data_IF_781156686905
#
_entry.id   IF_781156686905
#
_cell.length_a   1.000
_cell.length_b   1.000
_cell.length_c   1.000
_cell.angle_alpha   90.00
_cell.angle_beta   90.00
_cell.angle_gamma   90.00
#
_symmetry.space_group_name_H-M   'P 1'
#
loop_
_entity.id
_entity.type
_entity.pdbx_description
1 polymer ?
#
# COMPACT_ATOMS: atom_id res chain seq x y z
N UNK A 1 -33.92 60.71 29.23
CA UNK A 1 -33.90 60.11 27.41
C UNK A 1 -32.34 59.10 27.52
N UNK A 2 -32.89 58.04 27.84
CA UNK A 2 -31.69 57.00 28.07
C UNK A 2 -31.70 56.20 26.80
N UNK A 3 -31.11 55.82 26.01
CA UNK A 3 -31.13 54.96 25.06
C UNK A 3 -29.60 54.88 24.09
N UNK A 4 -28.88 54.50 24.68
CA UNK A 4 -26.98 54.14 24.12
C UNK A 4 -26.21 54.03 25.35
N UNK A 5 -26.62 52.33 25.33
CA UNK A 5 -25.40 51.52 24.62
C UNK A 5 -26.28 50.15 24.80
N UNK A 6 -26.77 49.64 23.47
CA UNK A 6 -27.43 49.06 23.27
C UNK A 6 -26.74 48.57 21.95
N UNK A 7 -26.14 49.73 21.07
CA UNK A 7 -25.63 49.12 19.50
C UNK A 7 -24.27 48.50 19.89
N UNK A 8 -23.33 49.07 20.96
CA UNK A 8 -21.67 48.15 21.16
C UNK A 8 -22.11 47.14 21.47
N UNK A 9 -22.96 46.03 22.19
CA UNK A 9 -22.94 44.41 22.61
C UNK A 9 -23.34 43.68 21.65
N UNK A 10 -23.41 43.94 20.30
CA UNK A 10 -23.68 43.13 19.22
C UNK A 10 -22.56 43.36 18.08
N UNK A 11 -21.26 43.69 18.55
CA UNK A 11 -20.24 43.72 17.81
C UNK A 11 -19.04 42.64 18.40
N UNK A 12 -19.54 42.32 19.24
CA UNK A 12 -18.41 41.36 19.99
C UNK A 12 -18.46 39.77 20.21
N UNK A 13 -19.66 39.21 19.30
CA UNK A 13 -19.81 37.79 18.85
C UNK A 13 -19.65 37.42 17.53
N UNK A 14 -18.50 38.01 16.79
CA UNK A 14 -18.31 37.79 15.48
C UNK A 14 -17.28 36.71 15.41
N UNK A 15 -16.38 36.09 16.78
CA UNK A 15 -15.44 35.32 16.95
C UNK A 15 -15.35 34.09 17.84
N UNK A 16 -16.64 33.70 17.81
CA UNK A 16 -16.22 32.02 18.35
C UNK A 16 -17.95 31.49 17.81
N UNK A 17 -17.50 30.87 16.98
CA UNK A 17 -17.96 29.88 15.92
C UNK A 17 -17.67 29.72 14.59
N UNK A 18 -16.67 29.85 14.26
CA UNK A 18 -16.10 29.39 13.01
C UNK A 18 -14.76 28.34 13.69
N UNK A 19 -15.18 27.08 13.99
CA UNK A 19 -14.40 26.08 14.33
C UNK A 19 -14.00 25.35 13.05
N UNK A 20 -13.37 26.15 12.20
CA UNK A 20 -13.06 25.41 10.94
C UNK A 20 -12.70 24.12 11.14
N UNK A 21 -13.58 23.46 10.60
CA UNK A 21 -13.69 21.96 10.89
C UNK A 21 -12.10 21.30 10.46
N UNK A 22 -11.32 20.85 11.89
CA UNK A 22 -9.99 20.49 11.85
C UNK A 22 -10.29 19.44 10.43
N UNK A 23 -9.58 19.53 9.11
CA UNK A 23 -9.42 18.86 8.65
C UNK A 23 -9.04 17.47 8.94
N UNK A 24 -9.23 16.25 8.84
CA UNK A 24 -9.04 15.02 8.96
C UNK A 24 -8.96 13.86 7.65
N UNK A 25 -8.08 13.53 7.69
CA UNK A 25 -7.97 12.14 6.78
C UNK A 25 -7.49 11.07 7.00
N UNK A 26 -7.80 9.69 6.26
CA UNK A 26 -7.93 8.30 7.08
C UNK A 26 -7.38 7.54 6.10
N UNK A 27 -6.76 7.02 6.13
CA UNK A 27 -5.64 5.66 5.55
C UNK A 27 -6.40 4.27 6.37
N UNK A 28 -7.03 3.52 5.33
CA UNK A 28 -7.81 2.45 6.05
C UNK A 28 -7.09 1.43 4.69
N UNK A 29 -5.99 0.51 5.70
CA UNK A 29 -5.04 -0.51 4.70
C UNK A 29 -6.44 -2.00 5.43
N UNK A 30 -6.59 -2.74 4.25
CA UNK A 30 -7.64 -4.20 4.82
C UNK A 30 -7.12 -5.04 3.85
N UNK A 31 -6.06 -6.20 3.73
CA UNK A 31 -6.06 -7.52 3.65
C UNK A 31 -6.83 -8.56 4.33
N UNK A 32 -7.38 -9.76 3.39
CA UNK A 32 -8.33 -10.62 3.81
C UNK A 32 -8.47 -11.75 3.01
N UNK A 33 -8.76 -12.64 3.32
CA UNK A 33 -9.40 -14.04 2.22
C UNK A 33 -9.96 -14.50 3.15
N UNK A 34 -10.95 -15.17 1.98
CA UNK A 34 -12.25 -16.41 2.57
C UNK A 34 -11.28 -17.34 3.67
N UNK A 35 -12.41 -17.49 4.30
CA UNK A 35 -12.21 -18.74 5.60
C UNK A 35 -12.26 -19.99 4.89
N UNK A 36 -13.31 -20.44 3.80
CA UNK A 36 -13.65 -21.72 3.59
C UNK A 36 -13.94 -22.65 4.63
N UNK A 37 -14.72 -22.41 5.24
CA UNK A 37 -15.52 -23.17 6.79
C UNK A 37 -14.13 -23.55 7.25
N UNK A 38 -12.79 -22.92 7.49
CA UNK A 38 -11.53 -22.82 8.73
C UNK A 38 -12.05 -21.89 9.43
N UNK A 39 -11.21 -22.57 10.74
CA UNK A 39 -11.33 -21.85 11.84
C UNK A 39 -9.76 -21.00 11.86
N UNK A 40 -9.78 -19.41 11.70
CA UNK A 40 -8.27 -18.86 11.75
C UNK A 40 -8.35 -17.16 11.33
N UNK A 41 -7.34 -16.60 11.21
CA UNK A 41 -7.16 -15.17 10.87
C UNK A 41 -7.05 -15.06 9.59
N UNK A 42 -8.18 -14.52 9.08
CA UNK A 42 -8.33 -14.08 7.87
C UNK A 42 -8.20 -12.71 7.16
N UNK A 43 -8.61 -11.57 8.36
CA UNK A 43 -8.05 -10.43 7.86
C UNK A 43 -7.56 -9.66 9.25
N UNK A 44 -6.66 -8.73 8.55
CA UNK A 44 -5.97 -7.65 9.14
C UNK A 44 -6.08 -6.36 8.48
N UNK A 45 -6.48 -5.06 9.08
CA UNK A 45 -6.39 -4.03 9.01
C UNK A 45 -5.77 -2.96 9.53
N UNK A 46 -5.23 -2.05 8.58
CA UNK A 46 -4.05 -0.94 9.52
C UNK A 46 -5.20 0.36 9.18
N UNK A 47 -5.49 1.41 10.84
CA UNK A 47 -5.86 2.93 10.24
C UNK A 47 -4.87 3.59 10.79
N UNK A 48 -4.96 4.36 9.95
CA UNK A 48 -4.02 5.51 9.99
C UNK A 48 -5.07 6.85 10.65
N UNK A 49 -5.10 8.04 11.16
CA UNK A 49 -5.75 8.99 11.24
C UNK A 49 -4.98 10.21 11.61
N UNK A 50 -5.21 11.28 10.86
CA UNK A 50 -4.49 12.40 10.75
C UNK A 50 -5.21 13.73 11.14
N UNK A 51 -4.63 14.40 11.68
CA UNK A 51 -5.98 16.06 12.19
C UNK A 51 -5.11 16.59 12.17
N UNK A 52 -5.51 17.80 10.72
CA UNK A 52 -4.69 19.08 10.64
C UNK A 52 -4.18 19.88 12.13
N UNK A 53 -3.21 20.61 12.19
CA UNK A 53 -3.07 21.46 12.88
C UNK A 53 -2.01 21.91 12.11
N UNK A 54 -2.23 23.83 12.20
CA UNK A 54 -1.60 24.63 11.66
C UNK A 54 -1.15 24.28 10.54
N UNK A 55 0.69 23.67 10.64
CA UNK A 55 1.40 23.81 9.44
C UNK A 55 1.13 22.36 9.57
N UNK A 56 0.89 21.79 9.51
CA UNK A 56 1.12 19.83 9.85
C UNK A 56 0.03 18.96 9.93
N UNK A 57 -0.05 17.77 9.34
CA UNK A 57 -0.75 17.01 9.66
C UNK A 57 -0.61 16.29 10.70
N UNK A 58 -1.02 15.86 12.05
CA UNK A 58 -0.42 15.23 13.01
C UNK A 58 -1.20 13.78 12.97
N UNK A 59 -0.21 12.52 12.51
CA UNK A 59 -0.78 11.11 13.17
C UNK A 59 -0.95 11.28 14.41
N UNK A 60 -2.66 11.09 14.95
CA UNK A 60 -3.08 11.14 16.08
C UNK A 60 -3.62 9.42 16.47
N UNK A 61 -3.46 8.87 15.93
CA UNK A 61 -3.63 7.63 16.28
C UNK A 61 -3.70 6.33 14.94
N UNK A 62 -3.34 5.43 15.42
CA UNK A 62 -3.13 3.92 14.14
C UNK A 62 -3.83 2.70 14.84
N UNK A 63 -4.69 1.99 14.06
CA UNK A 63 -5.00 0.89 14.84
C UNK A 63 -4.85 -0.33 14.18
N UNK A 64 -4.31 -1.21 15.03
CA UNK A 64 -3.57 -2.59 14.13
C UNK A 64 -4.85 -3.67 14.87
N UNK A 65 -5.72 -3.90 13.48
CA UNK A 65 -7.02 -4.72 13.99
C UNK A 65 -6.70 -6.06 13.05
N UNK A 66 -6.82 -7.30 13.89
CA UNK A 66 -6.95 -9.14 13.50
C UNK A 66 -7.96 -9.48 13.62
N UNK A 67 -8.75 -9.87 12.72
CA UNK A 67 -10.14 -10.26 13.02
C UNK A 67 -9.75 -12.19 12.44
N UNK A 68 -10.21 -12.83 13.44
CA UNK A 68 -10.22 -14.59 13.13
C UNK A 68 -11.35 -14.61 13.57
N UNK A 69 -12.22 -15.81 12.43
CA UNK A 69 -13.44 -16.32 12.49
C UNK A 69 -13.40 -17.55 12.90
N UNK A 70 -14.08 -18.08 14.20
CA UNK A 70 -14.34 -19.36 14.41
C UNK A 70 -15.42 -20.11 13.96
N UNK A 71 -15.45 -21.10 12.63
CA UNK A 71 -15.88 -21.77 11.70
C UNK A 71 -16.70 -22.94 12.62
N UNK A 72 -18.13 -23.13 12.93
CA UNK A 72 -18.92 -23.91 13.35
C UNK A 72 -19.22 -24.90 12.21
N UNK A 73 -18.75 -25.93 11.90
CA UNK A 73 -18.87 -27.12 11.25
C UNK A 73 -20.73 -27.30 10.95
N UNK A 74 -20.99 -27.54 12.16
CA UNK A 74 -23.03 -28.14 12.36
C UNK A 74 -23.41 -26.91 12.07
N UNK A 75 -23.34 -25.44 11.98
CA UNK A 75 -24.41 -24.59 11.38
C UNK A 75 -24.00 -24.20 9.98
N UNK A 76 -23.00 -24.84 9.86
CA UNK A 76 -21.99 -23.75 8.21
C UNK A 76 -22.06 -22.49 8.32
N UNK A 77 -21.48 -21.65 9.35
CA UNK A 77 -21.33 -20.37 9.55
C UNK A 77 -20.54 -20.38 10.21
N UNK A 78 -20.02 -19.19 10.37
CA UNK A 78 -19.20 -18.10 10.73
C UNK A 78 -19.75 -17.89 12.28
N UNK A 79 -19.51 -18.32 12.94
CA UNK A 79 -20.20 -18.19 14.20
C UNK A 79 -19.66 -16.59 15.16
N UNK A 80 -18.27 -16.95 14.94
CA UNK A 80 -17.92 -15.92 15.71
C UNK A 80 -16.74 -15.08 15.08
N UNK A 81 -16.86 -13.17 15.01
CA UNK A 81 -15.63 -12.83 14.39
C UNK A 81 -15.10 -12.12 16.04
N UNK A 82 -13.54 -12.34 16.11
CA UNK A 82 -12.84 -11.88 17.20
C UNK A 82 -12.32 -10.85 16.55
N UNK A 83 -12.30 -9.93 16.88
CA UNK A 83 -11.47 -8.34 16.44
C UNK A 83 -10.80 -8.38 17.71
N UNK A 84 -9.24 -8.88 17.24
CA UNK A 84 -7.68 -8.15 18.62
C UNK A 84 -7.26 -6.56 18.05
N UNK A 85 -8.05 -5.75 18.65
CA UNK A 85 -7.29 -4.41 18.09
C UNK A 85 -5.93 -3.72 19.14
N UNK A 86 -4.96 -3.44 18.40
CA UNK A 86 -3.87 -2.74 19.01
C UNK A 86 -4.07 -1.10 18.91
N UNK A 87 -4.45 -0.33 19.86
CA UNK A 87 -4.38 1.14 19.53
C UNK A 87 -2.96 1.49 19.72
N UNK A 88 -2.12 2.52 18.92
CA UNK A 88 -1.32 3.34 18.74
C UNK A 88 -1.49 4.86 18.88
N UNK A 89 -1.32 5.62 19.95
CA UNK A 89 -1.17 7.04 19.74
C UNK A 89 0.37 7.17 19.71
N UNK A 90 0.13 8.05 18.36
CA UNK A 90 1.28 9.30 18.02
C UNK A 90 1.01 10.76 17.75
N UNK A 91 2.64 11.33 17.45
CA UNK A 91 2.16 12.38 17.48
C UNK A 91 3.26 13.17 16.73
N UNK A 92 3.38 12.06 15.70
CA UNK A 92 4.01 12.16 14.05
C UNK A 92 3.53 13.48 13.39
N UNK A 93 4.22 14.32 13.52
CA UNK A 93 4.38 15.24 12.61
C UNK A 93 4.67 15.45 11.16
N UNK A 94 3.61 15.59 10.18
CA UNK A 94 3.76 15.91 8.72
C UNK A 94 3.28 16.75 8.15
N UNK A 95 4.63 17.29 7.40
CA UNK A 95 4.26 18.92 6.75
C UNK A 95 3.07 19.02 6.14
N UNK A 96 2.08 19.75 5.95
CA UNK A 96 1.04 20.15 5.41
C UNK A 96 1.58 20.30 3.88
N UNK A 97 2.29 20.38 3.47
CA UNK A 97 2.64 20.08 2.35
C UNK A 97 2.62 18.70 1.52
N UNK A 98 3.34 17.99 2.15
CA UNK A 98 3.74 16.44 2.28
C UNK A 98 1.93 16.04 1.91
N UNK A 99 1.26 16.04 2.48
CA UNK A 99 -0.33 15.90 2.55
C UNK A 99 -0.93 16.35 1.51
N UNK A 100 -0.68 17.65 1.38
CA UNK A 100 -1.01 18.74 -0.02
C UNK A 100 -0.67 17.52 -0.85
N UNK A 101 0.76 17.34 -1.29
CA UNK A 101 1.38 16.93 -2.49
C UNK A 101 0.40 15.35 -2.62
N UNK A 102 0.18 14.26 -1.35
CA UNK A 102 -0.62 13.09 -1.74
C UNK A 102 -1.75 13.66 -2.53
N UNK A 103 -2.63 14.55 -1.86
CA UNK A 103 -4.15 14.60 -2.80
C UNK A 103 -3.62 15.22 -3.78
N UNK A 104 -2.99 15.79 -4.36
CA UNK A 104 -2.80 16.18 -5.82
C UNK A 104 -2.03 15.28 -6.56
N UNK A 105 -1.36 14.63 -6.12
CA UNK A 105 -0.80 13.21 -6.97
C UNK A 105 -2.03 12.30 -7.17
N UNK A 106 -2.96 11.97 -6.31
CA UNK A 106 -4.25 10.87 -6.10
C UNK A 106 -5.09 11.96 -7.21
N UNK A 107 -5.31 12.86 -7.38
CA UNK A 107 -5.70 13.39 -8.37
C UNK A 107 -5.58 13.91 -9.85
N UNK A 108 -4.43 13.77 -10.30
CA UNK A 108 -3.58 13.65 -11.45
C UNK A 108 -3.87 12.54 -12.04
N UNK A 109 -3.77 12.83 -13.72
CA UNK A 109 -3.72 11.91 -14.47
C UNK A 109 -2.12 11.17 -15.05
N UNK A 110 -2.01 10.84 -13.85
CA UNK A 110 0.01 10.86 -14.51
C UNK A 110 -0.52 8.42 -14.52
N UNK A 111 0.39 8.26 -15.56
CA UNK A 111 1.06 7.15 -15.62
C UNK A 111 2.65 6.93 -15.42
N UNK A 112 2.85 6.97 -14.57
CA UNK A 112 4.47 6.76 -14.15
C UNK A 112 4.74 4.94 -13.69
N UNK A 113 4.28 4.28 -14.57
CA UNK A 113 4.07 2.89 -13.98
C UNK A 113 5.28 2.23 -15.24
N UNK A 114 6.59 3.37 -15.44
CA UNK A 114 7.51 2.55 -16.27
C UNK A 114 8.84 2.32 -15.95
N UNK A 115 9.61 1.60 -16.67
CA UNK A 115 11.32 1.35 -15.94
C UNK A 115 11.65 2.34 -15.34
N UNK A 116 12.09 3.70 -16.23
CA UNK A 116 12.79 5.04 -16.06
C UNK A 116 12.38 5.42 -14.67
N UNK A 117 11.16 5.71 -14.36
CA UNK A 117 10.42 5.37 -12.75
C UNK A 117 10.77 4.64 -11.34
N UNK A 118 10.77 3.28 -12.04
CA UNK A 118 11.01 2.37 -11.18
C UNK A 118 12.16 2.13 -10.74
N UNK A 119 13.08 2.23 -11.70
CA UNK A 119 14.95 2.03 -11.81
C UNK A 119 15.49 3.36 -11.15
N UNK A 120 14.72 4.31 -11.42
CA UNK A 120 15.54 5.64 -10.85
C UNK A 120 14.94 5.50 -9.17
N UNK A 121 14.11 4.82 -8.66
CA UNK A 121 13.81 4.69 -7.73
C UNK A 121 14.10 3.66 -6.54
N UNK A 122 15.01 2.54 -7.71
CA UNK A 122 15.81 1.44 -6.65
C UNK A 122 16.81 1.76 -5.89
N UNK A 123 16.90 1.51 -4.81
CA UNK A 123 18.53 1.81 -3.80
C UNK A 123 19.42 0.94 -3.66
N UNK A 124 18.99 -0.40 -4.36
CA UNK A 124 20.11 -1.74 -4.64
C UNK A 124 19.86 -2.57 -5.39
N UNK A 125 20.77 -3.14 -6.01
CA UNK A 125 21.00 -4.19 -7.05
C UNK A 125 20.89 -5.76 -6.06
N UNK A 126 20.23 -6.36 -6.72
CA UNK A 126 19.79 -8.05 -6.19
C UNK A 126 20.90 -8.54 -6.14
N UNK A 127 21.13 -9.09 -4.59
CA UNK A 127 22.38 -10.03 -4.61
C UNK A 127 22.02 -11.65 -5.10
N UNK A 128 23.30 -11.71 -5.34
CA UNK A 128 23.49 -13.48 -5.85
C UNK A 128 22.88 -13.86 -3.96
N UNK A 129 22.47 -13.79 -3.42
CA UNK A 129 22.36 -14.36 -1.93
C UNK A 129 20.81 -14.43 -1.98
N UNK A 130 20.35 -13.46 -2.51
CA UNK A 130 18.64 -12.89 -3.01
C UNK A 130 18.09 -13.88 -4.13
N UNK A 131 19.18 -13.90 -5.26
CA UNK A 131 18.56 -14.85 -5.95
C UNK A 131 18.59 -15.96 -5.63
N UNK A 132 19.50 -16.61 -4.89
CA UNK A 132 19.47 -18.11 -4.98
C UNK A 132 18.87 -18.68 -3.37
N UNK A 133 18.38 -17.59 -2.24
CA UNK A 133 17.27 -17.56 -1.69
C UNK A 133 15.69 -18.03 -2.50
N UNK A 134 15.53 -17.01 -3.10
CA UNK A 134 14.00 -17.52 -3.91
C UNK A 134 14.40 -18.36 -5.18
N UNK A 135 15.06 -18.74 -5.31
CA UNK A 135 15.28 -20.26 -6.46
C UNK A 135 15.07 -21.22 -5.45
N UNK A 136 15.86 -21.33 -4.40
CA UNK A 136 15.62 -22.99 -3.70
C UNK A 136 14.34 -22.65 -2.79
N UNK A 137 13.72 -21.64 -2.78
CA UNK A 137 12.57 -21.66 -1.70
C UNK A 137 11.21 -22.06 -3.42
N UNK A 138 11.58 -21.82 -4.46
CA UNK A 138 10.84 -22.63 -5.87
C UNK A 138 11.19 -23.59 -6.18
N UNK A 139 12.24 -24.64 -5.58
CA UNK A 139 13.11 -25.58 -5.94
C UNK A 139 13.76 -25.81 -7.54
N UNK A 140 13.85 -24.52 -8.00
CA UNK A 140 14.53 -24.04 -8.92
C UNK A 140 16.14 -23.91 -9.18
N UNK A 141 16.86 -24.23 -7.64
CA UNK A 141 17.88 -24.07 -7.35
C UNK A 141 19.13 -24.68 -8.22
N UNK A 142 18.79 -25.66 -9.12
CA UNK A 142 19.08 -26.27 -9.90
C UNK A 142 19.27 -25.56 -11.19
N UNK A 143 18.85 -24.46 -12.05
CA UNK A 143 19.48 -23.54 -12.50
C UNK A 143 20.77 -22.72 -12.85
N UNK A 144 20.96 -22.86 -11.40
CA UNK A 144 21.93 -21.94 -10.43
C UNK A 144 23.04 -22.69 -10.38
N UNK A 145 23.24 -24.31 -9.88
CA UNK A 145 23.94 -25.07 -9.37
C UNK A 145 23.96 -26.11 -10.11
N UNK A 146 25.57 -26.86 -10.03
CA UNK A 146 25.45 -28.12 -10.36
C UNK A 146 25.16 -28.81 -9.74
N UNK A 147 24.57 -29.53 -10.08
CA UNK A 147 23.51 -30.77 -9.27
C UNK A 147 24.57 -31.85 -8.69
N UNK A 148 25.82 -32.37 -9.28
CA UNK A 148 26.98 -33.55 -8.59
C UNK A 148 27.73 -31.83 -7.06
N UNK A 149 28.29 -31.21 -7.43
CA UNK A 149 28.80 -30.45 -6.37
C UNK A 149 28.17 -29.45 -5.52
N UNK A 150 27.00 -29.11 -5.95
CA UNK A 150 26.21 -28.10 -5.35
C UNK A 150 26.62 -27.07 -5.30
N UNK A 151 27.83 -26.87 -6.36
CA UNK A 151 28.15 -25.28 -6.51
C UNK A 151 27.83 -24.60 -7.94
N UNK A 152 28.29 -23.21 -7.47
CA UNK A 152 27.53 -22.72 -8.59
C UNK A 152 28.22 -22.56 -10.00
N UNK A 153 27.37 -23.41 -11.44
CA UNK A 153 28.50 -23.69 -12.20
C UNK A 153 28.06 -22.19 -13.21
N UNK A 154 29.31 -22.09 -14.55
CA UNK A 154 29.20 -21.28 -15.38
C UNK A 154 27.37 -20.36 -16.14
N UNK A 155 26.73 -21.45 -16.25
CA UNK A 155 25.38 -21.02 -16.50
C UNK A 155 24.75 -20.25 -15.57
N UNK A 156 24.91 -20.96 -14.08
CA UNK A 156 24.22 -20.09 -13.13
C UNK A 156 24.62 -18.38 -12.64
N UNK A 157 26.15 -18.59 -13.20
CA UNK A 157 26.68 -17.77 -13.10
C UNK A 157 26.04 -16.41 -13.97
N UNK A 158 26.00 -17.21 -15.37
CA UNK A 158 25.47 -16.38 -16.40
C UNK A 158 23.97 -15.67 -16.09
N UNK A 159 23.32 -16.58 -15.58
CA UNK A 159 21.68 -16.33 -15.09
C UNK A 159 22.00 -15.07 -13.76
N UNK A 160 22.68 -15.41 -12.98
CA UNK A 160 22.58 -14.48 -11.58
C UNK A 160 23.44 -12.92 -12.71
N UNK A 161 24.52 -12.83 -13.63
CA UNK A 161 24.66 -11.69 -14.10
C UNK A 161 23.67 -10.75 -14.60
N UNK A 162 22.82 -12.14 -15.70
CA UNK A 162 21.67 -11.65 -16.29
C UNK A 162 20.47 -10.66 -15.51
N UNK A 163 19.89 -11.52 -13.95
CA UNK A 163 19.56 -10.94 -13.37
C UNK A 163 19.41 -9.67 -12.74
N UNK A 164 20.77 -9.46 -11.73
CA UNK A 164 21.43 -8.27 -11.33
C UNK A 164 21.77 -7.51 -12.40
N UNK A 165 21.63 -6.95 -14.11
CA UNK A 165 21.40 -6.32 -14.81
C UNK A 165 20.25 -5.93 -15.25
N UNK A 166 18.94 -6.77 -14.80
CA UNK A 166 17.68 -6.30 -14.97
C UNK A 166 17.72 -6.93 -16.66
N UNK A 167 17.96 -7.70 -16.74
CA UNK A 167 17.68 -8.39 -18.30
C UNK A 167 15.86 -8.99 -18.32
N UNK A 168 15.33 -8.57 -19.36
CA UNK A 168 13.89 -8.51 -19.48
C UNK A 168 13.27 -7.59 -18.74
N UNK A 169 13.94 -6.54 -18.14
CA UNK A 169 12.91 -5.97 -17.08
C UNK A 169 11.72 -5.13 -17.98
N UNK A 170 12.09 -4.76 -18.71
CA UNK A 170 11.40 -4.35 -19.85
C UNK A 170 9.71 -4.57 -19.79
N UNK A 171 10.27 -5.86 -20.23
CA UNK A 171 8.88 -6.55 -20.46
C UNK A 171 8.43 -7.00 -19.41
N UNK A 172 8.79 -7.64 -18.63
CA UNK A 172 8.42 -7.52 -17.21
C UNK A 172 7.27 -6.57 -16.31
N UNK A 173 7.79 -5.23 -16.69
CA UNK A 173 7.32 -4.11 -16.10
C UNK A 173 5.84 -3.66 -17.16
N UNK A 174 5.76 -4.37 -18.66
CA UNK A 174 4.59 -4.06 -19.24
C UNK A 174 3.86 -5.47 -18.84
N UNK A 175 4.05 -6.69 -18.73
CA UNK A 175 3.07 -7.71 -18.49
C UNK A 175 2.89 -7.31 -16.94
N UNK A 176 3.62 -6.99 -16.25
CA UNK A 176 2.58 -6.73 -14.71
C UNK A 176 2.15 -5.17 -14.56
N UNK A 177 2.25 -4.40 -15.66
CA UNK A 177 1.50 -3.59 -15.24
C UNK A 177 -0.15 -2.99 -15.19
N UNK A 178 -0.57 -2.75 -14.17
CA UNK A 178 -1.67 -2.87 -13.99
C UNK A 178 -3.17 -2.59 -15.29
N UNK A 179 -3.85 -3.21 -15.03
CA UNK A 179 -4.76 -2.46 -16.13
C UNK A 179 -5.75 -1.72 -14.99
N UNK A 180 -6.12 -0.38 -15.60
CA UNK A 180 -6.65 0.62 -15.68
C UNK A 180 -8.41 0.19 -15.67
N UNK A 181 -8.66 -0.80 -17.39
CA UNK A 181 -9.77 -0.69 -17.62
C UNK A 181 -10.55 -2.04 -17.12
N UNK A 182 -9.63 -3.17 -16.29
CA UNK A 182 -10.37 -4.05 -15.53
C UNK A 182 -10.32 -4.24 -13.87
N UNK A 183 -11.50 -4.37 -13.25
CA UNK A 183 -11.55 -4.73 -12.29
C UNK A 183 -11.72 -6.26 -12.02
N UNK A 184 -10.52 -6.41 -11.19
CA UNK A 184 -10.41 -7.71 -10.44
C UNK A 184 -11.83 -7.61 -9.32
N UNK A 185 -12.83 -8.20 -9.53
CA UNK A 185 -13.55 -8.53 -8.29
C UNK A 185 -13.75 -9.98 -7.90
N UNK A 186 -12.48 -9.74 -6.69
CA UNK A 186 -12.16 -11.00 -6.01
C UNK A 186 -12.88 -11.97 -4.90
N UNK A 187 -14.24 -12.40 -5.28
CA UNK A 187 -14.87 -12.74 -3.69
C UNK A 187 -13.92 -13.35 -2.71
N UNK A 188 -12.94 -14.02 -3.32
CA UNK A 188 -12.58 -14.63 -1.77
C UNK A 188 -11.14 -13.60 -1.36
N UNK A 189 -10.94 -12.77 -1.47
CA UNK A 189 -9.72 -12.15 -1.27
C UNK A 189 -10.05 -10.05 -1.46
N UNK A 190 -9.29 -9.61 -0.21
CA UNK A 190 -9.39 -8.02 -0.38
C UNK A 190 -8.47 -7.67 0.14
N UNK A 191 -7.91 -7.14 -1.13
CA UNK A 191 -6.65 -6.29 -0.69
C UNK A 191 -6.51 -4.79 -0.92
N UNK A 192 -7.16 -3.99 -0.23
CA UNK A 192 -7.03 -2.36 -0.53
C UNK A 192 -6.36 -1.42 0.36
N UNK A 193 -6.72 -0.03 -0.02
CA UNK A 193 -6.88 0.93 0.81
C UNK A 193 -7.63 1.84 0.19
N UNK A 194 -8.40 2.06 1.15
CA UNK A 194 -9.26 3.32 1.11
C UNK A 194 -8.58 4.94 1.91
N UNK A 195 -8.58 5.78 0.98
CA UNK A 195 -8.23 7.09 1.68
C UNK A 195 -9.58 7.88 1.97
N UNK A 196 -10.13 8.29 3.23
CA UNK A 196 -10.72 9.35 2.89
C UNK A 196 -10.31 11.17 3.60
N UNK A 197 -10.94 11.68 2.72
CA UNK A 197 -10.48 13.03 3.22
C UNK A 197 -11.62 14.08 2.61
N UNK A 198 -11.84 15.11 3.24
CA UNK A 198 -12.79 16.28 3.10
C UNK A 198 -13.98 15.64 1.88
N UNK A 199 -14.49 14.54 2.55
CA UNK A 199 -15.95 14.12 1.77
C UNK A 199 -15.47 13.06 0.53
N UNK A 200 -14.22 12.82 -0.03
CA UNK A 200 -13.64 12.30 -0.98
C UNK A 200 -12.87 11.20 -0.63
N UNK A 201 -13.54 9.71 -1.31
CA UNK A 201 -12.94 8.31 -0.94
C UNK A 201 -11.85 8.31 -2.39
N UNK A 202 -10.76 7.69 -1.91
CA UNK A 202 -9.55 7.25 -2.91
C UNK A 202 -9.61 5.68 -2.35
N UNK A 203 -9.68 4.76 -3.38
CA UNK A 203 -9.23 3.37 -3.18
C UNK A 203 -8.48 3.26 -4.19
N UNK A 204 -7.18 2.40 -3.31
CA UNK A 204 -5.95 1.51 -4.02
C UNK A 204 -6.36 0.26 -4.05
N UNK A 205 -6.04 -1.23 -5.16
CA UNK A 205 -6.30 -1.90 -5.35
C UNK A 205 -4.70 -2.75 -5.58
N UNK A 206 -4.98 -3.61 -4.58
CA UNK A 206 -3.50 -4.78 -4.40
C UNK A 206 -3.67 -6.21 -5.12
N UNK A 207 -4.96 -6.21 -6.14
CA UNK A 207 -5.00 -7.40 -7.16
C UNK A 207 -3.53 -7.85 -7.75
N UNK A 208 -3.15 -6.32 -8.27
CA UNK A 208 -1.30 -6.09 -9.06
C UNK A 208 -0.74 -5.53 -8.27
N UNK A 209 0.74 -5.81 -8.78
CA UNK A 209 2.01 -5.42 -8.33
C UNK A 209 2.19 -3.88 -7.85
N UNK A 210 2.19 -3.73 -6.71
CA UNK A 210 2.30 -2.07 -6.17
C UNK A 210 1.19 -1.69 -5.58
N UNK A 211 0.01 -2.13 -6.00
CA UNK A 211 -1.56 -1.39 -5.19
C UNK A 211 -1.87 -0.43 -6.02
N UNK A 212 -2.36 -0.14 -7.87
CA UNK A 212 -2.86 0.29 -8.46
C UNK A 212 -3.76 -0.79 -9.38
N UNK A 213 -4.52 0.04 -9.90
CA UNK A 213 -4.92 1.73 -10.18
C UNK A 213 -6.11 2.02 -9.38
N UNK A 214 -5.75 3.37 -8.76
CA UNK A 214 -6.28 4.30 -7.75
C UNK A 214 -7.47 4.73 -8.76
N UNK A 215 -8.62 4.52 -7.77
CA UNK A 215 -10.20 4.79 -8.15
C UNK A 215 -10.47 5.83 -6.95
N UNK A 216 -11.06 6.75 -7.78
CA UNK A 216 -11.50 8.20 -7.34
C UNK A 216 -13.03 8.00 -7.38
N UNK A 217 -14.37 8.14 -6.42
CA UNK A 217 -15.47 8.11 -6.38
C UNK A 217 -16.01 6.90 -7.51
N UNK A 218 -15.88 6.16 -8.02
CA UNK A 218 -15.91 4.96 -8.65
C UNK A 218 -15.99 5.07 -10.14
N UNK A 219 -15.10 5.92 -10.57
CA UNK A 219 -15.25 6.70 -12.44
C UNK A 219 -14.17 7.33 -13.14
N UNK A 220 -12.67 6.76 -12.06
CA UNK A 220 -11.73 7.36 -12.36
C UNK A 220 -10.27 6.22 -11.82
N UNK A 221 -10.11 5.23 -12.49
CA UNK A 221 -8.49 4.35 -12.74
C UNK A 221 -7.40 5.01 -13.17
N UNK A 222 -6.42 5.32 -12.23
CA UNK A 222 -5.06 5.56 -12.60
C UNK A 222 -4.04 5.12 -11.80
N UNK A 223 -2.42 5.46 -12.23
CA UNK A 223 -1.36 4.77 -11.91
C UNK A 223 -0.67 5.47 -11.74
N UNK A 224 -0.74 5.79 -10.53
CA UNK A 224 0.45 6.87 -9.79
C UNK A 224 0.92 7.04 -8.63
N UNK A 225 2.55 5.98 -8.80
CA UNK A 225 3.30 5.42 -8.03
C UNK A 225 4.06 6.19 -7.12
N UNK A 226 3.98 7.46 -7.53
CA UNK A 226 4.29 8.83 -6.41
C UNK A 226 3.54 8.90 -4.95
N UNK A 227 2.28 8.25 -4.84
CA UNK A 227 1.67 8.13 -4.21
C UNK A 227 2.18 6.87 -2.95
N UNK A 228 2.93 5.93 -3.42
CA UNK A 228 3.48 5.12 -2.76
C UNK A 228 4.71 5.82 -1.98
N UNK A 229 5.43 6.48 -2.98
CA UNK A 229 6.66 7.52 -2.27
C UNK A 229 6.24 8.54 -1.20
N UNK A 230 5.06 9.04 -1.00
CA UNK A 230 4.44 9.73 -0.41
C UNK A 230 3.85 9.16 0.93
N UNK A 231 3.18 8.04 0.74
CA UNK A 231 3.12 6.92 2.13
C UNK A 231 4.38 6.36 2.63
N UNK A 232 5.35 6.08 1.98
CA UNK A 232 7.00 5.94 2.60
C UNK A 232 7.47 6.48 3.47
N UNK A 233 7.56 7.90 3.19
CA UNK A 233 7.28 9.15 4.21
C UNK A 233 6.52 9.38 5.47
N UNK A 234 5.11 9.46 5.03
CA UNK A 234 3.83 9.67 6.21
C UNK A 234 3.37 8.61 7.12
N UNK A 235 3.30 6.76 6.91
CA UNK A 235 2.78 5.92 7.53
C UNK A 235 4.34 5.59 8.54
N UNK A 236 3.77 5.39 9.45
CA UNK A 236 4.85 4.56 10.47
C UNK A 236 5.50 3.27 9.61
N UNK A 237 7.10 3.23 10.08
CA UNK A 237 8.09 2.36 9.19
C UNK A 237 7.99 1.06 9.64
N UNK A 238 7.05 0.76 10.64
CA UNK A 238 6.24 -1.21 10.70
C UNK A 238 5.28 -1.32 10.06
N UNK A 239 4.57 -0.60 9.05
CA UNK A 239 3.42 -0.52 8.84
C UNK A 239 2.91 -1.82 7.70
N UNK A 240 2.28 -2.73 7.67
CA UNK A 240 1.53 -3.60 6.54
C UNK A 240 1.70 -2.97 5.05
N UNK A 241 0.96 -1.56 5.48
CA UNK A 241 0.62 -1.61 4.40
C UNK A 241 2.08 -0.79 3.36
N UNK A 242 2.95 -0.06 4.24
CA UNK A 242 4.58 -0.04 3.56
C UNK A 242 5.12 -1.08 2.51
N UNK A 243 4.67 -2.28 3.07
CA UNK A 243 5.47 -3.43 2.61
C UNK A 243 4.73 -3.88 1.17
N UNK A 244 3.39 -3.29 0.75
CA UNK A 244 2.51 -3.63 0.06
C UNK A 244 2.80 -2.77 -1.45
N UNK A 245 3.18 -1.58 -0.65
CA UNK A 245 3.72 -0.15 -1.51
C UNK A 245 4.90 -0.15 -1.86
N UNK A 246 5.56 -1.16 -1.34
CA UNK A 246 7.25 -1.14 -1.34
C UNK A 246 7.83 -1.05 -3.06
N UNK A 247 8.25 -0.36 -3.37
CA UNK A 247 9.23 -0.98 -5.14
C UNK A 247 10.01 -1.68 -4.56
N UNK A 248 10.72 -1.92 -3.59
CA UNK A 248 11.36 -3.43 -3.62
C UNK A 248 10.51 -4.55 -3.40
N UNK A 249 9.22 -4.37 -3.69
CA UNK A 249 8.34 -5.57 -4.07
C UNK A 249 8.73 -6.05 -5.31
N UNK A 250 8.47 -5.00 -6.15
CA UNK A 250 9.14 -5.01 -7.85
C UNK A 250 10.01 -5.99 -8.05
N UNK A 251 11.26 -6.06 -7.27
CA UNK A 251 12.26 -6.69 -7.23
C UNK A 251 12.02 -7.74 -7.35
N UNK A 252 11.54 -8.34 -5.98
CA UNK A 252 10.95 -9.75 -5.75
C UNK A 252 10.03 -10.11 -6.61
N UNK A 253 9.13 -9.82 -6.89
CA UNK A 253 8.48 -10.25 -8.37
C UNK A 253 8.98 -10.40 -9.45
N UNK A 254 10.14 -9.87 -10.07
CA UNK A 254 10.92 -9.71 -11.14
C UNK A 254 11.64 -10.91 -10.88
N UNK A 255 12.18 -11.16 -10.18
CA UNK A 255 12.84 -12.10 -9.90
C UNK A 255 12.04 -13.08 -9.87
N UNK A 256 11.32 -13.57 -9.57
CA UNK A 256 10.07 -14.49 -9.59
C UNK A 256 9.85 -14.99 -10.80
N UNK A 257 9.55 -13.59 -11.22
CA UNK A 257 8.62 -13.84 -12.57
C UNK A 257 10.14 -14.35 -13.94
N UNK A 258 11.61 -14.21 -13.78
CA UNK A 258 11.97 -13.80 -14.28
C UNK A 258 13.02 -15.64 -13.94
N UNK A 259 13.18 -16.49 -13.39
CA UNK A 259 13.17 -17.27 -12.65
C UNK A 259 12.40 -18.38 -13.10
N UNK A 260 11.13 -17.95 -13.67
CA UNK A 260 10.08 -18.52 -14.02
C UNK A 260 10.02 -18.60 -15.40
N UNK A 261 10.22 -17.80 -15.72
CA UNK A 261 10.92 -17.45 -17.68
C UNK A 261 12.50 -17.85 -17.93
N UNK A 262 13.33 -18.37 -17.09
CA UNK A 262 14.59 -18.68 -17.43
C UNK A 262 14.54 -19.62 -19.08
N UNK A 263 13.46 -20.07 -19.27
CA UNK A 263 13.69 -21.08 -20.59
C UNK A 263 12.69 -20.31 -21.18
N UNK A 264 12.32 -19.25 -21.31
CA UNK A 264 11.47 -18.74 -22.47
C UNK A 264 12.69 -17.77 -22.99
#
# INVERSE_FOLDING_TARGET
MNKLPFLLLLITFKLIGQTSSQKEFTVNYTIGHYNFGQKGEYERKEIFKFQENDSYFVLTASYYITNKYDYNPETTKNDLKISDTIIKLSNKKIEKIGTENLFEELNQNKNNFNTDFIDSNFSKKISKREILEVAKKRGQLYWFIDDETGKLDDLGKEKIKEIQSFKNYNEYVKETNPDVNHIAIVYDAWNFVNIEYSGSTYKLDFHSVLGQPIRIDNSKQLINLNVNLIFSKILPKKSLLLKQISLESIKTSYLHWFIDNINK
#
